data_IF_024947968688
#
_entry.id   IF_024947968688
#
_cell.length_a   1.000
_cell.length_b   1.000
_cell.length_c   1.000
_cell.angle_alpha   90.00
_cell.angle_beta   90.00
_cell.angle_gamma   90.00
#
_symmetry.space_group_name_H-M   'P 1'
#
loop_
_entity.id
_entity.type
_entity.pdbx_description
1 polymer ?
#
# COMPACT_ATOMS: atom_id res chain seq x y z
N UNK A 1 11.89 -0.60 -32.13
CA UNK A 1 12.56 -0.84 -30.94
C UNK A 1 12.47 -0.70 -29.37
N UNK A 2 11.52 -1.79 -28.86
CA UNK A 2 11.03 -1.64 -27.17
C UNK A 2 12.77 -1.58 -26.25
N UNK A 3 13.17 -0.78 -25.89
CA UNK A 3 14.43 -0.84 -24.77
C UNK A 3 13.84 -1.10 -23.78
N UNK A 4 14.01 -2.60 -23.22
CA UNK A 4 13.60 -3.55 -22.62
C UNK A 4 14.77 -2.66 -21.24
N UNK A 5 13.84 -1.93 -20.54
CA UNK A 5 14.30 -1.17 -19.32
C UNK A 5 14.32 -2.51 -18.27
N UNK A 6 15.78 -3.50 -18.40
CA UNK A 6 15.55 -4.52 -17.18
C UNK A 6 15.92 -3.64 -16.44
N UNK A 7 14.77 -3.72 -15.19
CA UNK A 7 15.33 -3.01 -14.06
C UNK A 7 15.65 -3.85 -13.25
N UNK A 8 17.42 -3.71 -13.21
CA UNK A 8 18.21 -4.77 -12.13
C UNK A 8 17.66 -5.36 -10.67
N UNK A 9 18.19 -6.22 -10.87
CA UNK A 9 17.41 -7.10 -9.44
C UNK A 9 18.27 -6.01 -7.87
N UNK A 10 16.83 -6.27 -6.67
CA UNK A 10 17.40 -5.23 -5.40
C UNK A 10 19.07 -6.14 -5.14
N UNK A 11 19.50 -7.22 -5.50
CA UNK A 11 20.75 -7.81 -5.16
C UNK A 11 21.90 -7.48 -6.07
N UNK A 12 21.32 -7.37 -7.48
CA UNK A 12 22.43 -6.74 -8.27
C UNK A 12 22.59 -5.22 -8.50
N UNK A 13 21.80 -4.26 -8.03
CA UNK A 13 21.86 -3.39 -7.32
C UNK A 13 22.88 -3.19 -5.96
N UNK A 14 22.51 -3.86 -5.19
CA UNK A 14 23.77 -3.70 -3.83
C UNK A 14 24.87 -4.24 -4.16
N UNK A 15 25.15 -5.19 -5.44
CA UNK A 15 26.24 -5.52 -5.85
C UNK A 15 27.25 -4.57 -6.67
N UNK A 16 26.56 -4.02 -7.51
CA UNK A 16 27.11 -2.36 -7.96
C UNK A 16 27.34 -1.37 -7.13
N UNK A 17 26.70 -1.30 -6.24
CA UNK A 17 26.89 -0.08 -5.18
C UNK A 17 28.18 -0.51 -4.18
N UNK A 18 28.54 -1.97 -4.22
CA UNK A 18 29.77 -2.19 -3.27
C UNK A 18 31.04 -3.13 -4.36
N UNK A 19 30.43 -2.67 -5.78
CA UNK A 19 31.76 -2.79 -6.73
C UNK A 19 32.00 -4.77 -6.66
N UNK A 20 31.10 -4.81 -5.73
CA UNK A 20 31.15 -6.61 -5.56
C UNK A 20 32.26 -7.47 -6.56
N UNK A 21 32.43 -7.42 -7.56
CA UNK A 21 33.11 -8.44 -8.47
C UNK A 21 34.49 -7.87 -8.26
N UNK A 22 35.05 -6.62 -8.20
CA UNK A 22 36.42 -6.10 -8.26
C UNK A 22 36.58 -6.30 -6.43
N UNK A 23 35.84 -6.15 -5.80
CA UNK A 23 35.80 -6.33 -4.53
C UNK A 23 36.56 -7.55 -3.89
N UNK A 24 35.40 -8.39 -4.74
CA UNK A 24 35.28 -10.33 -4.20
C UNK A 24 37.29 -10.86 -4.53
N UNK A 25 37.34 -9.86 -5.73
CA UNK A 25 38.30 -10.57 -6.65
C UNK A 25 39.84 -10.30 -5.54
N UNK A 26 39.61 -8.71 -5.33
CA UNK A 26 40.84 -8.14 -4.29
C UNK A 26 40.55 -9.01 -3.01
N UNK A 27 39.32 -9.09 -2.20
CA UNK A 27 40.12 -9.52 -1.07
C UNK A 27 40.08 -11.14 -0.94
N UNK A 28 39.34 -11.95 -2.47
CA UNK A 28 40.17 -13.21 -2.20
C UNK A 28 41.96 -13.42 -2.39
N UNK A 29 42.04 -12.38 -3.58
CA UNK A 29 44.04 -12.27 -3.16
C UNK A 29 44.61 -12.02 -1.81
N UNK A 30 44.06 -10.90 -1.51
CA UNK A 30 44.54 -10.36 0.03
C UNK A 30 44.56 -11.99 1.06
N UNK A 31 43.19 -12.46 0.72
CA UNK A 31 43.18 -13.93 1.94
C UNK A 31 44.28 -14.93 2.07
N UNK A 32 44.21 -15.31 0.24
CA UNK A 32 45.26 -16.20 -0.33
C UNK A 32 46.87 -15.53 0.34
N UNK A 33 47.19 -14.46 -0.05
CA UNK A 33 48.50 -13.91 0.53
C UNK A 33 48.40 -13.94 1.65
N UNK A 34 47.80 -13.66 2.70
CA UNK A 34 47.53 -13.66 4.32
C UNK A 34 47.75 -14.77 4.56
N UNK A 35 47.22 -16.20 4.37
CA UNK A 35 47.36 -17.45 4.59
C UNK A 35 48.54 -18.17 4.63
N UNK A 36 49.33 -17.79 4.22
CA UNK A 36 50.91 -18.03 3.94
C UNK A 36 51.98 -17.64 5.27
N UNK A 37 50.93 -16.66 5.75
CA UNK A 37 51.68 -15.98 7.55
C UNK A 37 50.84 -17.38 8.57
N UNK A 38 51.49 -18.11 8.51
CA UNK A 38 51.25 -19.09 9.39
C UNK A 38 51.73 -18.76 10.86
N UNK A 39 52.73 -18.61 11.49
CA UNK A 39 53.52 -17.74 12.50
C UNK A 39 54.30 -17.08 12.52
N UNK A 40 54.45 -16.29 13.70
CA UNK A 40 55.33 -15.39 13.95
C UNK A 40 56.53 -15.83 14.86
N UNK A 41 57.82 -16.15 14.41
CA UNK A 41 59.18 -16.86 14.79
C UNK A 41 60.17 -15.21 15.21
N UNK A 42 59.71 -14.37 14.54
CA UNK A 42 61.32 -12.95 14.45
C UNK A 42 60.33 -11.94 14.43
N UNK A 43 61.03 -10.79 15.00
CA UNK A 43 60.46 -9.40 14.95
C UNK A 43 60.07 -8.83 13.26
N UNK A 44 60.86 -9.21 12.57
CA UNK A 44 59.97 -9.21 11.29
C UNK A 44 58.80 -9.59 10.75
N UNK A 45 58.79 -10.99 11.12
CA UNK A 45 57.44 -11.37 10.59
C UNK A 45 56.53 -11.02 11.63
N UNK A 46 56.63 -10.23 12.65
CA UNK A 46 55.58 -9.90 13.74
C UNK A 46 55.25 -8.31 12.61
N UNK A 47 55.78 -7.75 12.27
CA UNK A 47 55.76 -6.52 11.43
C UNK A 47 55.32 -6.97 9.98
N UNK A 48 55.49 -8.01 9.55
CA UNK A 48 54.80 -7.97 8.21
C UNK A 48 53.42 -8.82 8.37
N UNK A 49 53.20 -9.82 9.43
CA UNK A 49 51.76 -9.88 9.87
C UNK A 49 51.08 -8.35 10.12
N UNK A 50 51.64 -8.00 11.22
CA UNK A 50 50.83 -6.39 11.63
C UNK A 50 50.91 -5.67 10.50
N UNK A 51 51.65 -5.46 9.48
CA UNK A 51 51.19 -4.56 8.14
C UNK A 51 50.15 -5.27 7.35
N UNK A 52 49.85 -6.87 6.95
CA UNK A 52 49.12 -7.47 6.53
C UNK A 52 47.94 -7.69 6.97
N UNK A 53 47.49 -7.60 8.59
CA UNK A 53 46.25 -7.35 9.60
C UNK A 53 45.97 -5.60 8.75
N UNK A 54 46.88 -4.86 9.00
CA UNK A 54 46.15 -3.64 8.83
C UNK A 54 45.63 -3.43 7.52
N UNK A 55 46.74 -4.01 6.29
CA UNK A 55 45.72 -4.16 5.37
C UNK A 55 44.22 -4.39 4.78
N UNK A 56 43.97 -5.70 6.12
CA UNK A 56 43.15 -6.56 6.03
C UNK A 56 41.92 -5.84 6.53
N UNK A 57 42.21 -4.93 7.60
CA UNK A 57 41.54 -4.15 8.23
C UNK A 57 40.69 -2.89 7.15
N UNK A 58 42.31 -2.19 6.47
CA UNK A 58 41.41 -1.19 5.75
C UNK A 58 40.22 -1.38 4.84
N UNK A 59 40.82 -2.76 3.83
CA UNK A 59 39.64 -2.61 3.41
C UNK A 59 38.26 -3.46 3.82
N UNK A 60 38.12 -4.09 4.90
CA UNK A 60 37.10 -4.57 5.89
C UNK A 60 36.16 -2.91 5.90
N UNK A 61 36.90 -1.62 6.30
CA UNK A 61 36.48 -0.86 6.47
C UNK A 61 35.67 0.27 5.65
N UNK A 62 36.94 0.00 4.06
CA UNK A 62 35.99 0.84 3.13
C UNK A 62 34.79 -0.14 2.58
N UNK A 63 34.22 -1.03 2.73
CA UNK A 63 33.81 -1.81 2.27
C UNK A 63 32.32 -1.68 3.07
N UNK A 64 32.64 -1.26 4.72
CA UNK A 64 31.62 -1.05 5.76
C UNK A 64 30.93 0.54 5.26
N UNK A 65 31.89 1.44 5.18
CA UNK A 65 31.88 2.84 4.30
C UNK A 65 30.46 2.80 3.25
N UNK A 66 30.98 1.70 2.37
CA UNK A 66 30.34 1.65 1.38
C UNK A 66 29.29 1.42 1.27
N UNK A 67 28.67 0.48 2.07
CA UNK A 67 27.82 -0.56 2.65
C UNK A 67 26.79 0.92 3.30
N UNK A 68 27.58 1.39 3.82
CA UNK A 68 26.28 2.56 4.93
C UNK A 68 26.30 3.67 4.06
N UNK A 69 26.91 4.40 3.26
CA UNK A 69 26.46 4.85 2.04
C UNK A 69 25.78 4.30 1.48
N UNK A 70 25.66 3.33 1.03
CA UNK A 70 24.18 2.90 -0.10
C UNK A 70 23.04 2.83 0.61
N UNK A 71 23.56 2.48 1.82
CA UNK A 71 22.34 2.44 2.92
C UNK A 71 21.27 3.57 2.80
N UNK A 72 22.23 5.00 3.04
CA UNK A 72 22.10 6.14 3.48
C UNK A 72 20.89 6.83 1.99
N UNK A 73 21.56 6.88 1.16
CA UNK A 73 21.40 6.70 -0.23
C UNK A 73 19.45 6.07 -0.69
N UNK A 74 19.43 4.95 -0.13
CA UNK A 74 18.40 3.77 -0.54
C UNK A 74 17.55 4.72 0.46
N UNK A 75 17.68 5.21 1.94
CA UNK A 75 16.92 5.97 2.92
C UNK A 75 16.41 6.89 2.09
N UNK A 76 17.33 8.14 1.49
CA UNK A 76 16.66 9.07 1.37
C UNK A 76 15.90 9.06 -0.01
N UNK A 77 16.13 7.83 -0.99
CA UNK A 77 15.57 7.75 -2.17
C UNK A 77 14.17 7.36 -1.63
N UNK A 78 13.82 6.10 -0.48
CA UNK A 78 12.22 5.95 0.06
C UNK A 78 12.20 7.18 0.74
N UNK A 79 12.35 8.16 1.29
CA UNK A 79 11.55 8.89 1.65
C UNK A 79 11.08 10.10 0.52
N UNK A 80 11.74 10.26 -0.38
CA UNK A 80 11.41 10.84 -1.68
C UNK A 80 10.53 10.03 -2.32
N UNK A 81 10.43 9.14 -2.53
CA UNK A 81 9.16 8.52 -3.31
C UNK A 81 7.82 8.61 -2.29
N UNK A 82 7.50 8.23 -0.91
CA UNK A 82 6.48 8.88 -0.17
C UNK A 82 6.15 9.85 -0.07
N UNK A 83 7.28 11.08 0.08
CA UNK A 83 7.01 12.25 -0.43
C UNK A 83 6.49 12.77 -1.33
N UNK A 84 6.48 12.27 -2.64
CA UNK A 84 5.88 11.99 -4.06
C UNK A 84 4.57 11.68 -4.30
N UNK A 85 4.73 10.32 -3.59
CA UNK A 85 3.40 9.83 -3.50
C UNK A 85 2.24 10.59 -3.04
N UNK A 86 2.55 11.17 -1.54
CA UNK A 86 1.93 11.82 -0.85
C UNK A 86 1.04 13.21 -1.49
N UNK A 87 2.14 13.85 -2.52
CA UNK A 87 1.64 14.78 -3.44
C UNK A 87 0.78 14.56 -4.48
N UNK A 88 1.28 13.41 -4.94
CA UNK A 88 0.19 12.66 -5.80
C UNK A 88 -1.36 12.91 -5.61
N UNK A 89 -1.48 11.87 -4.38
CA UNK A 89 -2.14 11.51 -3.81
C UNK A 89 -3.19 12.82 -3.06
N UNK A 90 -2.60 13.63 -2.90
CA UNK A 90 -3.67 15.07 -2.42
C UNK A 90 -3.73 15.79 -3.43
N UNK A 91 -3.06 15.41 -4.74
CA UNK A 91 -4.12 16.12 -6.28
C UNK A 91 -5.34 15.37 -6.32
N UNK A 92 -5.44 14.29 -6.21
CA UNK A 92 -7.00 13.29 -6.65
C UNK A 92 -7.70 12.90 -5.30
N UNK A 93 -6.95 13.04 -4.52
CA UNK A 93 -8.30 12.64 -3.21
C UNK A 93 -8.99 13.91 -2.92
N UNK A 94 -9.00 14.83 -3.13
CA UNK A 94 -10.58 15.93 -3.42
C UNK A 94 -11.50 15.44 -3.80
N UNK A 95 -11.25 15.06 -4.96
CA UNK A 95 -11.80 14.75 -6.44
C UNK A 95 -12.71 13.48 -6.06
N UNK A 96 -11.94 12.38 -5.62
CA UNK A 96 -12.53 11.08 -5.42
C UNK A 96 -13.63 11.17 -3.87
N UNK A 97 -13.46 12.51 -3.28
CA UNK A 97 -14.02 12.60 -1.79
C UNK A 97 -15.51 13.09 -2.69
N UNK A 98 -15.41 13.90 -3.34
CA UNK A 98 -16.25 14.75 -4.25
C UNK A 98 -16.98 13.58 -4.88
N UNK A 99 -16.75 13.06 -5.64
CA UNK A 99 -17.62 12.12 -6.55
C UNK A 99 -18.45 11.26 -5.82
N UNK A 100 -17.90 10.66 -4.34
CA UNK A 100 -18.43 9.79 -3.79
C UNK A 100 -19.75 10.79 -3.09
N UNK A 101 -19.15 11.69 -2.61
CA UNK A 101 -20.20 12.39 -1.94
C UNK A 101 -21.58 12.74 -2.98
N UNK A 102 -21.16 13.19 -4.19
CA UNK A 102 -22.56 13.07 -5.38
C UNK A 102 -23.53 12.29 -5.37
N UNK A 103 -22.26 10.68 -5.38
CA UNK A 103 -22.77 9.32 -5.77
C UNK A 103 -24.13 9.39 -4.77
N UNK A 104 -23.33 9.16 -3.38
CA UNK A 104 -23.76 8.90 -2.16
C UNK A 104 -25.20 9.77 -1.98
N UNK A 105 -25.52 11.42 -2.02
CA UNK A 105 -26.32 11.95 -2.33
C UNK A 105 -27.49 11.62 -3.01
N UNK A 106 -27.05 11.57 -4.72
CA UNK A 106 -28.32 10.61 -5.28
C UNK A 106 -28.65 9.52 -5.04
N UNK A 107 -27.82 8.48 -4.25
CA UNK A 107 -28.59 7.20 -4.07
C UNK A 107 -29.28 7.44 -2.93
N UNK A 108 -29.32 8.48 -2.11
CA UNK A 108 -29.93 8.84 -0.81
C UNK A 108 -31.18 9.50 -1.53
N UNK A 109 -31.31 10.15 -2.00
CA UNK A 109 -32.51 10.81 -3.20
C UNK A 109 -33.33 10.03 -3.07
N UNK A 110 -32.93 9.15 -4.62
CA UNK A 110 -33.62 8.20 -5.52
C UNK A 110 -33.87 7.05 -3.86
N UNK A 111 -33.61 6.70 -3.34
CA UNK A 111 -34.21 5.64 -2.08
C UNK A 111 -35.40 6.52 -1.21
N UNK A 112 -34.88 8.05 -1.04
CA UNK A 112 -36.10 8.71 -0.64
C UNK A 112 -37.44 8.56 -0.80
N UNK A 113 -37.30 9.18 -2.62
CA UNK A 113 -37.88 9.05 -3.10
C UNK A 113 -38.83 7.71 -3.30
N UNK A 114 -38.09 6.47 -3.63
CA UNK A 114 -39.61 5.36 -3.56
C UNK A 114 -40.21 5.43 -2.44
N UNK A 115 -39.12 5.08 -1.29
CA UNK A 115 -39.92 5.14 0.02
C UNK A 115 -41.05 5.84 0.64
N UNK A 116 -40.93 7.30 -0.37
CA UNK A 116 -42.02 8.37 0.00
C UNK A 116 -43.16 7.64 -0.84
N UNK A 117 -43.08 7.39 -2.51
CA UNK A 117 -44.02 6.56 -3.21
C UNK A 117 -44.70 5.65 -2.57
N UNK A 118 -43.81 4.58 -1.74
CA UNK A 118 -43.96 3.41 -1.83
C UNK A 118 -44.99 3.64 -0.52
N UNK A 119 -45.17 4.62 0.70
CA UNK A 119 -46.08 5.03 1.45
C UNK A 119 -46.97 5.55 1.12
N UNK A 120 -47.00 6.74 0.17
CA UNK A 120 -48.00 7.39 -0.24
C UNK A 120 -49.16 6.15 -1.06
N UNK A 121 -48.66 5.34 -1.73
CA UNK A 121 -49.09 3.69 -2.00
C UNK A 121 -50.00 3.16 -1.11
N UNK A 122 -49.40 2.79 -0.09
CA UNK A 122 -50.34 2.24 1.07
C UNK A 122 -50.79 3.22 1.92
N UNK A 123 -51.02 4.61 2.26
CA UNK A 123 -51.80 5.27 2.30
C UNK A 123 -52.86 5.25 1.45
N UNK A 124 -52.93 4.66 0.06
CA UNK A 124 -53.91 4.99 -1.08
C UNK A 124 -55.17 3.59 -0.48
N UNK A 125 -53.69 2.42 -0.40
CA UNK A 125 -54.24 1.11 -0.25
C UNK A 125 -55.80 1.08 0.83
N UNK A 126 -54.63 1.98 2.15
CA UNK A 126 -55.44 2.03 3.34
C UNK A 126 -56.77 2.78 3.50
N UNK A 127 -57.08 3.89 2.82
CA UNK A 127 -58.05 4.86 2.64
C UNK A 127 -59.16 3.60 1.57
N UNK A 128 -58.55 3.25 0.10
CA UNK A 128 -59.81 2.31 -0.35
C UNK A 128 -60.30 1.46 0.65
N UNK A 129 -59.16 0.26 1.51
CA UNK A 129 -60.12 -0.80 2.08
C UNK A 129 -61.13 0.26 3.43
N UNK A 130 -60.70 1.15 4.11
CA UNK A 130 -61.59 2.00 5.31
C UNK A 130 -62.92 2.55 4.07
N UNK A 131 -62.81 2.93 3.10
CA UNK A 131 -63.90 2.76 2.41
C UNK A 131 -65.10 1.49 1.86
N UNK A 132 -64.11 0.73 1.76
CA UNK A 132 -65.06 -0.73 1.49
C UNK A 132 -65.31 -1.06 2.99
N UNK A 133 -64.84 -0.81 3.60
CA UNK A 133 -66.00 -1.36 5.11
C UNK A 133 -66.38 -0.36 5.67
N UNK A 134 -66.66 0.86 5.58
CA UNK A 134 -67.86 1.78 5.36
C UNK A 134 -68.59 1.62 4.59
N UNK A 135 -68.96 1.08 3.34
CA UNK A 135 -69.62 0.87 2.49
C UNK A 135 -70.85 -1.11 3.25
N UNK A 136 -69.45 -1.86 3.19
CA UNK A 136 -69.96 -2.96 3.84
C UNK A 136 -71.06 -3.03 5.11
N UNK A 137 -70.33 -1.89 5.95
CA UNK A 137 -71.06 -1.02 7.61
C UNK A 137 -72.73 -0.65 6.76
N UNK A 138 -72.82 -0.40 5.38
CA UNK A 138 -74.45 0.49 5.27
C UNK A 138 -75.02 -0.22 4.80
N UNK A 139 -74.12 -1.41 3.94
CA UNK A 139 -74.94 -2.62 3.48
C UNK A 139 -75.95 -3.69 4.54
N UNK A 140 -75.14 -3.89 5.45
CA UNK A 140 -75.83 -4.79 6.32
C UNK A 140 -76.35 -3.67 7.33
N UNK A 141 -76.58 -2.57 7.75
CA UNK A 141 -77.84 -1.62 8.05
C UNK A 141 -78.67 -1.54 7.62
N UNK A 142 -78.82 -1.40 6.08
CA UNK A 142 -79.64 -1.55 5.22
C UNK A 142 -80.50 -3.25 5.55
N UNK A 143 -79.91 -4.24 5.10
CA UNK A 143 -80.28 -5.15 5.24
C UNK A 143 -80.88 -5.06 6.77
N UNK A 144 -80.66 -5.04 7.70
CA UNK A 144 -81.28 -5.69 8.52
C UNK A 144 -82.21 -4.59 8.96
N UNK A 145 -82.10 -3.08 8.55
CA UNK A 145 -83.50 -2.18 8.41
C UNK A 145 -85.07 -3.33 7.51
N UNK A 146 -84.76 -3.59 6.78
CA UNK A 146 -85.58 -4.48 5.57
C UNK A 146 -86.20 -5.80 6.45
N UNK A 147 -85.24 -6.61 7.35
CA UNK A 147 -85.44 -7.45 7.94
C UNK A 147 -86.38 -7.17 8.97
N UNK A 148 -87.00 -6.35 9.84
CA UNK A 148 -87.38 -5.87 10.64
C UNK A 148 -88.85 -4.88 10.41
N UNK A 149 -88.76 -4.73 9.07
CA UNK A 149 -90.36 -3.90 8.60
C UNK A 149 -91.37 -4.73 8.18
#
# INVERSE_FOLDING_TARGET
MTTENTALTVQARAALALESSTAETYLTELAVKSKAITAITNKDGRTECHAAAMTAKEARVSIEKAGKSAREDATAFSKAVISEEARLVALIKPEETRLIELRDEWDAKVKAEKEAAEALERQRIEAIKARIAEFGAMVTDAAMLEAHG
#
